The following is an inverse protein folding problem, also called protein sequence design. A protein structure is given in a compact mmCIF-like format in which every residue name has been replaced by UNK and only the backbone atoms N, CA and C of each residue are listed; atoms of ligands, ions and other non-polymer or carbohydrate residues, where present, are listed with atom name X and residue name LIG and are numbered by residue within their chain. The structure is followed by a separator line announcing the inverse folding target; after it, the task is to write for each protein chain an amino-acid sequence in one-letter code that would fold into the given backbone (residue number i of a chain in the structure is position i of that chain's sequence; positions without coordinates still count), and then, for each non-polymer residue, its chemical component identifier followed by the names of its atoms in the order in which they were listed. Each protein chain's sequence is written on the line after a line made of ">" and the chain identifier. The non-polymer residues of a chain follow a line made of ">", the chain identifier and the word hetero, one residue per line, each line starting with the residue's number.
data_IF_445390472394
#
_entry.id   IF_445390472394
#
_cell.length_a   1.000
_cell.length_b   1.000
_cell.length_c   1.000
_cell.angle_alpha   90.00
_cell.angle_beta   90.00
_cell.angle_gamma   90.00
#
_symmetry.space_group_name_H-M   'P 1'
#
loop_
_entity.id
_entity.type
_entity.pdbx_description
1 polymer ?
#
# COMPACT_ATOMS: atom_id res chain seq x y z
N UNK A 1 18.28 -12.15 32.13
CA UNK A 1 17.50 -10.74 31.53
C UNK A 1 16.39 -11.87 30.62
N UNK A 2 15.36 -11.74 30.25
CA UNK A 2 14.55 -12.91 29.52
C UNK A 2 14.37 -11.43 28.48
N UNK A 3 15.09 -11.48 27.58
CA UNK A 3 14.64 -10.92 25.91
C UNK A 3 13.23 -10.81 25.92
N UNK A 4 12.15 -9.75 26.01
CA UNK A 4 11.07 -9.73 25.68
C UNK A 4 10.71 -9.28 24.37
N UNK A 5 10.65 -10.67 24.07
CA UNK A 5 10.05 -10.70 22.08
C UNK A 5 9.40 -9.91 22.30
N UNK A 6 9.38 -8.75 21.09
CA UNK A 6 8.91 -8.02 20.75
C UNK A 6 7.52 -8.43 19.98
N UNK A 7 6.16 -8.54 20.45
CA UNK A 7 4.86 -9.24 19.84
C UNK A 7 5.19 -8.83 17.95
N UNK A 8 5.18 -10.29 17.50
CA UNK A 8 5.32 -10.01 16.20
C UNK A 8 3.62 -9.02 15.61
N UNK A 9 3.66 -7.87 15.39
CA UNK A 9 2.88 -6.78 14.88
C UNK A 9 2.05 -7.81 13.95
N UNK A 10 1.04 -8.05 13.88
CA UNK A 10 -0.05 -8.39 12.77
C UNK A 10 -0.64 -7.39 12.12
N UNK A 11 -0.34 -6.83 11.35
CA UNK A 11 -0.54 -5.79 10.61
C UNK A 11 -2.06 -5.27 10.78
N UNK A 12 -3.21 -6.64 11.13
CA UNK A 12 -4.71 -6.68 11.28
C UNK A 12 -5.05 -5.81 12.13
N UNK A 13 -4.19 -6.46 13.18
CA UNK A 13 -4.04 -6.18 14.74
C UNK A 13 -3.86 -4.85 15.19
N UNK A 14 -2.55 -4.29 14.29
CA UNK A 14 -2.46 -3.09 14.36
C UNK A 14 -2.98 -2.19 13.90
N UNK A 15 -3.12 -2.37 12.94
CA UNK A 15 -4.64 -1.59 12.20
C UNK A 15 -6.15 -1.40 13.04
N UNK A 16 -6.84 -1.88 13.64
CA UNK A 16 -7.61 -2.61 14.39
C UNK A 16 -7.13 -1.57 15.45
N UNK A 17 -6.20 -1.73 16.04
CA UNK A 17 -5.58 -0.81 17.55
C UNK A 17 -5.05 0.25 17.52
N UNK A 18 -5.02 1.01 16.03
CA UNK A 18 -4.69 2.16 15.58
C UNK A 18 -6.75 3.31 15.20
N UNK A 19 -7.02 2.33 14.93
CA UNK A 19 -8.81 2.47 14.57
C UNK A 19 -8.52 3.36 13.81
N UNK A 20 -7.78 2.31 12.48
CA UNK A 20 -7.68 2.84 11.13
C UNK A 20 -8.13 2.59 10.17
N UNK A 21 -9.18 1.57 10.63
CA UNK A 21 -10.39 0.42 9.60
C UNK A 21 -11.32 1.58 9.56
N UNK A 22 -12.01 1.62 8.60
CA UNK A 22 -13.06 1.77 8.12
C UNK A 22 -14.23 1.63 8.61
N UNK A 23 -14.95 2.28 9.41
CA UNK A 23 -15.83 1.74 10.06
C UNK A 23 -17.10 1.44 9.28
N UNK A 24 -17.53 0.52 8.88
CA UNK A 24 -18.80 0.04 7.77
C UNK A 24 -20.11 0.33 8.58
N UNK A 25 -20.27 0.09 9.83
CA UNK A 25 -21.45 -0.12 10.30
C UNK A 25 -21.97 1.57 10.95
N UNK A 26 -20.84 2.12 11.01
CA UNK A 26 -21.14 3.90 11.42
C UNK A 26 -21.53 4.24 10.38
N UNK A 27 -21.44 4.12 9.01
CA UNK A 27 -21.96 4.58 7.80
C UNK A 27 -22.82 3.78 7.04
N UNK A 28 -23.72 4.69 6.08
CA UNK A 28 -24.60 3.96 4.85
C UNK A 28 -24.07 4.59 3.80
N UNK A 29 -22.45 4.56 3.48
CA UNK A 29 -21.85 5.02 2.39
C UNK A 29 -20.64 5.61 2.79
N UNK A 30 -19.64 5.17 1.92
CA UNK A 30 -18.13 5.53 1.48
C UNK A 30 -17.97 7.11 0.75
N UNK A 31 -17.73 7.32 1.70
CA UNK A 31 -17.49 8.95 1.33
C UNK A 31 -15.79 9.10 0.58
N UNK A 32 -15.56 9.75 -0.21
CA UNK A 32 -13.97 9.90 -0.33
C UNK A 32 -13.80 11.18 0.19
N UNK A 33 -12.53 10.54 0.97
CA UNK A 33 -12.18 11.92 2.37
C UNK A 33 -11.40 12.93 1.15
N UNK A 34 -11.44 14.28 1.73
CA UNK A 34 -11.36 15.36 1.09
C UNK A 34 -9.40 15.46 0.29
N UNK A 35 -8.84 14.85 1.29
CA UNK A 35 -7.59 14.97 0.65
C UNK A 35 -7.24 13.89 -0.31
N UNK A 36 -7.97 12.83 -0.17
CA UNK A 36 -8.02 11.74 -1.85
C UNK A 36 -8.56 12.24 -2.83
N UNK A 37 -9.89 13.55 -2.77
CA UNK A 37 -10.33 14.07 -3.49
C UNK A 37 -9.81 15.39 -4.20
N UNK A 38 -8.57 15.93 -3.51
CA UNK A 38 -7.94 16.89 -3.65
C UNK A 38 -6.49 16.22 -4.48
N UNK A 39 -6.14 15.56 -4.04
CA UNK A 39 -4.45 14.91 -4.46
C UNK A 39 -4.72 13.60 -5.37
N UNK A 40 -5.96 13.01 -5.48
CA UNK A 40 -5.36 11.82 -5.56
C UNK A 40 -6.28 11.33 -6.98
N UNK A 41 -7.85 11.61 -6.49
CA UNK A 41 -9.13 11.80 -8.09
C UNK A 41 -8.50 12.53 -8.94
N UNK A 42 -7.88 13.55 -8.63
CA UNK A 42 -7.73 14.39 -10.27
C UNK A 42 -6.85 13.60 -10.94
N UNK A 43 -5.67 13.00 -10.41
CA UNK A 43 -4.99 12.29 -11.47
C UNK A 43 -5.51 11.09 -12.01
N UNK A 44 -6.14 10.11 -11.75
CA UNK A 44 -7.08 9.37 -12.30
C UNK A 44 -7.42 9.78 -13.60
N UNK A 45 -7.52 10.68 -14.10
CA UNK A 45 -8.33 11.58 -15.36
C UNK A 45 -6.95 12.37 -15.84
N UNK A 46 -5.67 11.74 -16.09
CA UNK A 46 -4.35 12.45 -16.60
C UNK A 46 -4.14 13.63 -16.49
N UNK A 47 -5.10 14.37 -15.33
CA UNK A 47 -5.45 15.84 -15.43
C UNK A 47 -4.07 16.39 -14.52
N UNK A 48 -3.18 15.74 -13.89
CA UNK A 48 -2.45 16.33 -13.32
C UNK A 48 -1.64 17.05 -13.81
N UNK A 49 -1.17 18.32 -13.06
CA UNK A 49 -0.09 19.60 -13.64
C UNK A 49 1.11 19.59 -13.26
N UNK A 50 2.15 20.00 -13.60
CA UNK A 50 3.71 20.07 -12.91
C UNK A 50 2.79 21.78 -12.12
N UNK A 51 3.53 21.64 -10.75
CA UNK A 51 3.13 22.96 -9.72
C UNK A 51 3.79 23.68 -10.57
N UNK A 52 2.47 25.24 -10.12
CA UNK A 52 3.03 26.43 -10.14
C UNK A 52 3.15 26.98 -9.64
N UNK A 53 3.86 27.05 -8.30
CA UNK A 53 4.67 27.60 -6.93
C UNK A 53 5.39 26.42 -6.30
N UNK A 54 5.81 26.66 -5.61
CA UNK A 54 6.32 26.69 -3.80
C UNK A 54 5.58 25.36 -3.50
N UNK A 55 4.51 25.51 -3.40
CA UNK A 55 2.84 24.49 -2.51
C UNK A 55 2.84 24.03 -3.65
N UNK A 56 2.31 22.49 -3.82
CA UNK A 56 1.85 21.92 -4.45
C UNK A 56 0.09 21.83 -3.96
N UNK A 57 -0.86 22.41 -5.12
CA UNK A 57 -2.28 22.43 -5.53
C UNK A 57 -2.71 21.11 -5.62
N UNK A 58 -4.12 21.79 -5.51
CA UNK A 58 -4.77 19.91 -6.02
C UNK A 58 -4.92 19.80 -7.36
N UNK A 59 -4.28 18.58 -7.33
CA UNK A 59 -3.78 17.82 -9.10
C UNK A 59 -2.72 17.77 -9.60
N UNK A 60 -2.38 18.82 -8.46
CA UNK A 60 -0.57 18.59 -8.98
C UNK A 60 0.31 17.69 -8.54
N UNK A 61 1.76 17.71 -8.94
CA UNK A 61 2.71 16.66 -8.62
C UNK A 61 3.63 17.45 -7.73
N UNK A 62 4.24 16.95 -6.53
CA UNK A 62 4.62 16.95 -5.80
C UNK A 62 6.58 17.52 -6.04
N UNK A 63 7.56 17.89 -5.92
CA UNK A 63 9.08 17.18 -5.78
C UNK A 63 9.12 16.28 -5.30
N UNK A 64 10.19 15.83 -5.95
CA UNK A 64 10.49 14.24 -5.98
C UNK A 64 10.68 13.77 -4.49
N UNK A 65 10.26 12.87 -3.79
CA UNK A 65 10.25 12.23 -2.51
C UNK A 65 10.75 11.53 -2.18
N UNK A 66 12.21 10.96 -1.74
CA UNK A 66 12.63 9.51 -1.35
C UNK A 66 11.58 8.70 -0.41
N UNK A 67 11.74 7.73 -0.69
CA UNK A 67 11.34 6.55 0.31
C UNK A 67 11.83 5.38 -0.09
N UNK A 68 11.91 4.67 0.83
CA UNK A 68 12.49 3.03 0.95
C UNK A 68 10.95 2.37 0.82
N UNK A 69 11.01 1.25 -0.28
CA UNK A 69 9.64 0.79 -0.17
C UNK A 69 10.04 -0.78 -0.18
N UNK A 70 9.08 -1.38 0.11
CA UNK A 70 8.73 -2.77 -0.18
C UNK A 70 7.91 -3.25 -1.75
N UNK A 71 8.37 -3.95 -2.67
CA UNK A 71 8.19 -4.22 -4.10
C UNK A 71 7.09 -5.11 -3.29
N UNK A 72 6.35 -4.83 -4.32
CA UNK A 72 4.98 -6.16 -4.71
C UNK A 72 4.82 -6.40 -5.71
N UNK A 73 5.10 -7.60 -5.52
CA UNK A 73 5.29 -8.59 -7.25
C UNK A 73 4.10 -8.53 -8.26
N UNK A 74 2.91 -7.70 -8.70
CA UNK A 74 2.30 -7.94 -9.36
C UNK A 74 1.80 -9.10 -10.45
N UNK A 75 2.98 -9.51 -10.94
CA UNK A 75 2.44 -10.71 -11.65
C UNK A 75 2.08 -11.89 -10.82
N UNK A 76 2.95 -11.77 -9.59
CA UNK A 76 2.69 -13.18 -8.31
C UNK A 76 1.18 -13.08 -7.72
N UNK A 77 0.84 -11.49 -7.50
CA UNK A 77 -0.54 -10.93 -7.18
C UNK A 77 -1.43 -11.29 -8.38
N UNK A 78 -1.19 -11.62 -9.46
CA UNK A 78 -1.86 -11.53 -10.55
C UNK A 78 -2.72 -12.84 -10.84
N UNK A 79 -1.35 -14.01 -10.73
CA UNK A 79 -1.36 -15.43 -10.39
C UNK A 79 -2.38 -16.00 -9.06
N UNK A 80 -2.24 -15.00 -8.27
CA UNK A 80 -3.51 -15.73 -7.24
C UNK A 80 -4.71 -15.67 -6.85
N UNK A 81 -5.21 -16.89 -7.04
CA UNK A 81 -6.67 -17.12 -7.04
C UNK A 81 -7.45 -16.07 -6.54
N UNK A 82 -6.93 -15.99 -5.12
CA UNK A 82 -8.42 -15.19 -3.68
C UNK A 82 -8.27 -13.91 -4.00
N UNK A 83 -6.83 -13.07 -4.92
CA UNK A 83 -6.88 -12.02 -5.81
C UNK A 83 -7.46 -11.92 -7.21
N UNK A 84 -7.85 -12.74 -7.74
CA UNK A 84 -7.74 -12.74 -8.86
C UNK A 84 -10.14 -13.31 -8.89
N UNK A 85 -10.36 -13.92 -7.59
CA UNK A 85 -11.49 -14.07 -7.15
C UNK A 85 -12.14 -12.54 -6.73
N UNK A 86 -11.30 -11.77 -5.85
CA UNK A 86 -11.73 -10.45 -5.68
C UNK A 86 -11.81 -9.38 -6.41
N UNK A 87 -11.01 -9.54 -7.26
CA UNK A 87 -11.29 -8.76 -8.80
C UNK A 87 -12.48 -8.73 -9.50
N UNK A 88 -12.55 -10.03 -9.50
CA UNK A 88 -13.62 -11.02 -10.20
C UNK A 88 -15.31 -10.00 -9.43
N UNK A 89 -15.66 -10.38 -8.02
CA UNK A 89 -16.48 -9.92 -7.34
C UNK A 89 -16.74 -8.37 -7.20
N UNK A 90 -15.28 -7.56 -7.56
CA UNK A 90 -15.66 -6.50 -7.62
C UNK A 90 -15.76 -5.83 -9.23
N UNK A 91 -15.92 -6.92 -10.21
CA UNK A 91 -16.19 -6.41 -11.74
C UNK A 91 -17.68 -6.69 -11.62
N UNK A 92 -18.22 -7.67 -10.96
CA UNK A 92 -19.37 -8.29 -11.21
C UNK A 92 -20.62 -7.41 -10.27
N UNK A 93 -19.97 -6.74 -9.78
CA UNK A 93 -20.95 -5.65 -8.72
C UNK A 93 -21.21 -4.58 -9.01
N UNK A 94 -22.30 -3.78 -8.43
CA UNK A 94 -22.19 -2.12 -8.80
C UNK A 94 -20.90 -1.56 -8.66
N UNK A 95 -20.53 -2.05 -7.36
CA UNK A 95 -18.83 -1.02 -7.21
C UNK A 95 -18.20 -0.51 -8.38
N UNK A 96 -18.01 -1.45 -9.77
CA UNK A 96 -17.56 -1.63 -10.69
C UNK A 96 -17.34 -0.31 -11.50
N UNK A 97 -18.37 0.34 -11.65
CA UNK A 97 -18.60 1.69 -12.05
C UNK A 97 -17.64 2.77 -11.23
N UNK A 98 -17.47 2.52 -10.11
CA UNK A 98 -16.41 3.54 -8.97
C UNK A 98 -15.45 2.83 -9.03
N UNK A 99 -14.65 2.09 -9.74
CA UNK A 99 -13.20 1.74 -9.66
C UNK A 99 -12.54 1.91 -10.74
N UNK A 100 -11.47 2.78 -10.84
CA UNK A 100 -10.11 3.31 -11.51
C UNK A 100 -9.60 1.80 -12.21
N UNK A 101 -10.35 0.82 -13.19
CA UNK A 101 -9.40 0.09 -13.66
C UNK A 101 -7.94 0.19 -14.40
N UNK A 102 -7.94 0.87 -15.48
CA UNK A 102 -6.68 1.37 -15.37
C UNK A 102 -5.42 1.21 -14.56
N UNK A 103 -5.73 1.75 -13.17
CA UNK A 103 -4.97 1.36 -12.28
C UNK A 103 -4.25 0.51 -12.08
N UNK A 104 -4.66 -0.49 -12.82
CA UNK A 104 -4.12 -1.79 -12.26
C UNK A 104 -2.98 -2.36 -12.98
N UNK A 105 -2.62 -1.37 -14.25
CA UNK A 105 -1.88 -2.15 -15.16
C UNK A 105 -0.79 -0.86 -15.25
N UNK A 106 -1.49 0.06 -15.29
CA UNK A 106 -0.72 1.61 -15.08
C UNK A 106 0.72 1.59 -13.90
N UNK A 107 -0.10 0.87 -13.13
CA UNK A 107 1.08 0.85 -11.80
C UNK A 107 1.22 -0.43 -11.31
N UNK A 108 1.47 -1.38 -12.42
CA UNK A 108 2.06 -2.47 -11.66
C UNK A 108 3.62 -2.97 -12.12
N UNK A 109 4.40 -2.41 -12.42
CA UNK A 109 5.65 -2.13 -12.68
C UNK A 109 6.28 -1.66 -11.17
N UNK A 110 5.38 -0.40 -10.17
CA UNK A 110 5.79 -0.08 -9.11
C UNK A 110 5.02 -0.42 -8.51
N UNK A 111 4.14 -1.12 -8.00
CA UNK A 111 3.39 -1.88 -7.01
C UNK A 111 4.11 -1.63 -5.72
N UNK A 112 3.51 -1.49 -4.53
CA UNK A 112 4.68 -1.18 -3.33
C UNK A 112 4.19 -1.24 -2.32
N UNK A 113 4.50 -1.29 -0.81
CA UNK A 113 4.24 -0.56 0.48
C UNK A 113 5.62 0.40 1.05
N UNK A 114 5.32 1.21 1.33
CA UNK A 114 6.10 2.14 1.85
C UNK A 114 6.56 2.23 3.27
N UNK A 115 7.86 1.55 3.14
CA UNK A 115 8.43 0.97 4.70
C UNK A 115 8.95 2.17 5.79
N UNK A 116 10.05 3.34 4.72
CA UNK A 116 10.32 4.42 5.12
C UNK A 116 9.51 5.65 4.33
N UNK A 117 9.30 6.66 4.51
CA UNK A 117 8.60 7.77 3.58
C UNK A 117 9.81 8.93 3.87
N UNK A 118 9.79 9.97 2.94
CA UNK A 118 10.49 11.05 2.99
C UNK A 118 12.09 11.05 3.62
N UNK A 119 12.65 10.36 3.10
CA UNK A 119 14.24 10.01 3.18
C UNK A 119 14.73 10.95 2.74
N UNK A 120 15.41 12.34 3.89
CA UNK A 120 16.12 13.27 4.27
C UNK A 120 17.98 12.99 2.94
N UNK A 121 18.22 13.87 2.54
CA UNK A 121 19.71 13.90 2.29
C UNK A 121 21.03 13.50 3.54
N UNK A 122 21.34 12.76 3.11
CA UNK A 122 22.36 11.54 4.46
C UNK A 122 21.76 10.55 4.99
N UNK A 123 20.53 10.18 4.78
CA UNK A 123 19.90 9.08 5.28
C UNK A 123 20.13 8.11 4.51
N UNK A 124 21.24 7.46 5.87
CA UNK A 124 22.60 6.21 5.38
C UNK A 124 21.45 4.56 5.11
N UNK A 125 20.96 5.07 4.20
CA UNK A 125 20.51 2.97 3.92
C UNK A 125 21.30 2.33 3.30
N UNK A 126 21.65 1.15 4.25
CA UNK A 126 23.22 -0.02 3.70
C UNK A 126 22.88 -0.72 2.22
N UNK A 127 23.81 -0.54 1.21
CA UNK A 127 24.27 -1.10 0.25
C UNK A 127 23.50 -2.50 -0.05
N UNK A 128 23.19 -2.82 0.91
CA UNK A 128 22.39 -4.62 0.81
C UNK A 128 22.30 -5.14 1.64
N UNK A 129 21.24 -5.57 1.92
CA UNK A 129 20.67 -6.06 3.40
C UNK A 129 20.99 -7.22 3.00
N UNK A 130 22.22 -7.92 4.11
CA UNK A 130 22.77 -9.86 4.08
C UNK A 130 21.45 -10.88 4.87
N UNK A 131 20.37 -10.12 5.33
CA UNK A 131 19.24 -11.04 5.52
C UNK A 131 18.22 -11.20 4.35
N UNK A 132 17.38 -12.64 4.31
CA UNK A 132 16.78 -13.26 3.63
C UNK A 132 15.56 -12.61 4.14
N UNK A 133 14.26 -11.71 3.64
CA UNK A 133 13.38 -11.17 3.97
C UNK A 133 12.06 -11.77 2.73
N UNK A 134 11.07 -12.45 3.85
CA UNK A 134 9.66 -12.70 3.01
C UNK A 134 8.47 -12.30 3.54
N UNK A 135 7.43 -11.22 2.90
CA UNK A 135 6.29 -10.83 3.15
C UNK A 135 5.18 -11.44 2.79
N UNK A 136 4.09 -11.71 3.68
CA UNK A 136 2.95 -11.75 3.30
C UNK A 136 1.82 -10.40 2.63
N UNK A 137 1.61 -10.63 1.62
CA UNK A 137 0.30 -9.30 0.67
C UNK A 137 -0.69 -10.31 1.66
N UNK A 138 -1.78 -9.14 2.43
CA UNK A 138 -2.96 -9.69 2.79
C UNK A 138 -3.85 -9.65 2.77
N UNK A 139 -5.70 -9.79 2.52
CA UNK A 139 -6.41 -9.18 1.68
C UNK A 139 -7.16 -7.80 1.56
N UNK A 140 -8.39 -7.63 1.29
CA UNK A 140 -8.75 -5.95 0.76
C UNK A 140 -8.73 -5.34 2.29
N UNK A 141 -7.93 -3.54 2.16
CA UNK A 141 -8.59 -3.08 3.60
C UNK A 141 -8.45 -1.74 3.19
N UNK A 142 -9.83 -1.10 3.29
CA UNK A 142 -10.00 0.28 3.67
C UNK A 142 -9.91 0.90 4.90
N UNK A 143 -9.29 1.94 5.27
CA UNK A 143 -9.00 2.71 6.19
C UNK A 143 -10.02 3.94 6.41
N UNK A 144 -10.01 4.36 7.48
CA UNK A 144 -11.24 5.42 7.55
C UNK A 144 -10.08 6.90 7.75
N UNK A 145 -8.54 7.01 6.78
CA UNK A 145 -8.39 7.70 6.07
C UNK A 145 -7.84 7.35 4.60
N UNK A 146 -8.14 8.26 3.75
CA UNK A 146 -7.75 7.59 2.48
C UNK A 146 -8.93 6.60 1.84
N UNK A 147 -9.97 7.17 1.95
CA UNK A 147 -11.28 6.11 1.78
C UNK A 147 -11.48 5.91 0.16
N UNK A 148 -10.83 6.51 -0.91
CA UNK A 148 -11.03 5.86 -1.85
C UNK A 148 -10.07 4.86 -2.45
N UNK A 149 -9.29 4.54 -1.19
CA UNK A 149 -8.32 3.58 -2.39
C UNK A 149 -8.68 2.16 -1.01
N UNK A 150 -8.20 1.28 -2.03
CA UNK A 150 -8.49 -0.61 -1.48
C UNK A 150 -7.12 -0.28 -1.19
N UNK A 151 -6.95 -1.19 0.12
CA UNK A 151 -5.42 -1.25 0.26
C UNK A 151 -4.96 -2.73 0.28
N UNK A 152 -3.98 -3.30 -0.07
CA UNK A 152 -3.16 -4.89 0.72
C UNK A 152 -2.31 -4.73 1.88
N UNK A 153 -2.87 -5.20 2.89
CA UNK A 153 -1.77 -4.85 4.09
C UNK A 153 -0.49 -5.85 3.44
N UNK A 154 0.56 -5.29 3.92
CA UNK A 154 1.88 -6.12 3.96
C UNK A 154 2.55 -6.50 4.77
N UNK A 155 3.00 -7.73 5.43
CA UNK A 155 3.15 -8.52 7.10
C UNK A 155 4.11 -8.47 6.21
N UNK A 156 5.41 -9.22 7.80
CA UNK A 156 6.44 -10.00 7.66
C UNK A 156 5.88 -11.24 7.47
N UNK A 157 6.58 -11.89 6.92
CA UNK A 157 6.20 -13.64 7.56
C UNK A 157 6.44 -14.69 8.35
N UNK A 158 7.72 -13.65 9.03
CA UNK A 158 8.44 -14.69 9.97
C UNK A 158 8.85 -13.18 11.08
N UNK A 159 9.69 -14.17 11.94
CA UNK A 159 9.74 -13.53 13.07
C UNK A 159 11.45 -12.22 12.57
N UNK A 160 12.35 -12.81 11.87
CA UNK A 160 13.43 -12.71 11.35
C UNK A 160 13.57 -11.49 10.23
N UNK A 161 12.19 -11.64 9.16
CA UNK A 161 11.76 -10.62 8.43
C UNK A 161 11.35 -9.74 9.25
N UNK A 162 10.30 -9.74 9.81
CA UNK A 162 9.95 -8.72 11.33
C UNK A 162 11.27 -7.82 11.97
N UNK A 163 12.04 -8.13 12.40
CA UNK A 163 13.00 -7.98 12.93
C UNK A 163 14.48 -7.33 11.84
N UNK A 164 13.97 -7.36 10.90
CA UNK A 164 15.21 -7.06 9.72
C UNK A 164 14.30 -5.72 9.09
N UNK A 165 13.14 -5.82 8.92
CA UNK A 165 12.41 -4.13 8.44
C UNK A 165 11.88 -3.22 9.42
N UNK A 166 12.25 -4.01 10.86
CA UNK A 166 12.25 -3.05 12.01
C UNK A 166 13.39 -2.28 12.16
N UNK A 167 14.66 -3.11 12.20
CA UNK A 167 15.98 -2.55 11.90
C UNK A 167 16.16 -1.00 11.04
N UNK A 168 15.60 -1.44 10.12
CA UNK A 168 15.69 -0.35 9.15
C UNK A 168 14.79 0.44 8.97
N UNK A 169 13.95 0.74 9.79
CA UNK A 169 12.95 1.44 10.19
C UNK A 169 13.82 2.50 11.50
N UNK A 170 14.34 1.45 12.32
CA UNK A 170 15.16 1.96 13.69
C UNK A 170 15.95 3.00 13.03
N UNK A 171 16.72 2.48 11.82
CA UNK A 171 18.14 3.36 11.64
C UNK A 171 17.98 4.63 10.74
N UNK A 172 16.76 4.98 10.12
CA UNK A 172 15.80 5.62 9.57
C UNK A 172 15.22 6.97 10.28
N UNK A 173 15.05 6.56 11.53
CA UNK A 173 13.88 6.90 12.83
C UNK A 173 12.44 7.51 11.75
N UNK A 174 12.18 6.02 11.20
CA UNK A 174 10.93 6.48 10.38
C UNK A 174 9.88 6.11 11.90
N UNK A 175 8.40 6.57 11.52
CA UNK A 175 7.06 6.21 11.49
C UNK A 175 7.02 4.24 12.05
N UNK A 176 6.22 4.24 12.75
CA UNK A 176 5.45 2.22 12.90
C UNK A 176 4.81 2.39 12.20
N UNK A 177 4.40 2.87 10.71
CA UNK A 177 3.15 2.98 10.27
C UNK A 177 3.27 1.46 9.40
N UNK A 178 1.72 1.14 9.59
CA UNK A 178 1.87 -0.14 8.80
C UNK A 178 1.87 0.09 7.14
N UNK A 179 2.29 -1.45 7.11
CA UNK A 179 2.89 -1.56 5.07
C UNK A 179 1.76 -1.74 4.54
N UNK A 180 0.86 -0.59 4.12
CA UNK A 180 0.08 -0.76 3.06
C UNK A 180 0.56 -0.72 1.92
N UNK A 181 -0.06 -1.60 0.51
CA UNK A 181 0.28 -1.54 -1.13
C UNK A 181 -1.21 -1.03 -1.47
N UNK A 182 -1.15 0.22 -1.68
CA UNK A 182 -2.17 0.61 -2.39
C UNK A 182 -2.58 0.07 -4.12
N UNK A 183 -3.82 -0.59 -4.11
CA UNK A 183 -3.89 -1.48 -4.71
C UNK A 183 -5.17 -1.59 -6.10
N UNK A 184 -6.61 -1.07 -5.86
CA UNK A 184 -7.68 0.10 -5.78
C UNK A 184 -7.63 0.91 -5.84
N UNK A 185 -8.58 1.83 -6.42
CA UNK A 185 -8.77 2.87 -6.84
C UNK A 185 -9.99 3.20 -7.39
N UNK A 186 -10.53 4.42 -6.27
CA UNK A 186 -11.89 4.74 -6.12
C UNK A 186 -12.77 5.53 -6.74
N UNK A 187 -13.72 5.73 -8.41
CA UNK A 187 -13.45 7.54 -8.74
C UNK A 187 -14.60 8.04 -8.24
N UNK A 188 -14.97 7.52 -7.54
CA UNK A 188 -16.13 8.61 -6.92
C UNK A 188 -17.01 7.42 -5.47
N UNK A 189 -17.93 8.59 -4.73
CA UNK A 189 -18.36 7.79 -3.58
C UNK A 189 -19.32 6.37 -4.16
N UNK A 190 -19.10 5.76 -2.58
CA UNK A 190 -19.82 4.28 -3.15
C UNK A 190 -21.10 4.30 -1.62
N UNK A 191 -22.07 4.43 -2.20
CA UNK A 191 -23.57 4.68 -1.59
C UNK A 191 -24.29 3.35 -2.36
N UNK A 192 -25.78 3.16 -1.13
CA UNK A 192 -26.47 2.51 -1.95
C UNK A 192 -26.33 0.94 -1.51
N UNK A 193 -26.41 0.37 -3.12
CA UNK A 193 -26.37 -1.24 -2.65
C UNK A 193 -25.12 -1.46 -2.95
N UNK A 194 -24.24 -0.72 -3.78
CA UNK A 194 -22.96 -0.60 -4.32
C UNK A 194 -21.96 -0.67 -3.19
N UNK A 195 -22.55 0.39 -1.96
CA UNK A 195 -22.17 0.20 -0.69
C UNK A 195 -21.78 -1.10 0.27
N UNK A 196 -22.71 -1.84 0.39
CA UNK A 196 -23.04 -2.91 0.51
C UNK A 196 -22.74 -4.10 0.52
N UNK A 197 -22.78 -4.14 -1.19
CA UNK A 197 -21.89 -5.06 -1.97
C UNK A 197 -20.55 -4.84 -1.75
N UNK A 198 -19.91 -3.56 -1.69
CA UNK A 198 -18.33 -3.53 -1.09
C UNK A 198 -17.90 -3.74 0.01
N UNK A 199 -18.63 -3.35 0.93
CA UNK A 199 -18.43 -3.85 1.98
C UNK A 199 -17.95 -5.40 2.66
N UNK A 200 -18.95 -6.42 1.88
CA UNK A 200 -19.53 -7.85 1.55
C UNK A 200 -18.15 -8.21 1.33
N UNK A 201 -18.24 -7.87 0.12
CA UNK A 201 -16.86 -8.35 -1.36
C UNK A 201 -15.71 -8.01 0.20
N UNK A 202 -15.04 -6.89 0.72
CA UNK A 202 -14.43 -6.87 1.44
C UNK A 202 -13.93 -7.57 2.95
N UNK A 203 -15.05 -7.35 3.54
CA UNK A 203 -15.38 -9.32 4.51
C UNK A 203 -14.49 -9.96 3.95
N UNK A 204 -15.46 -10.87 2.83
CA UNK A 204 -15.27 -11.95 2.25
C UNK A 204 -14.07 -12.37 1.64
N UNK A 205 -13.37 -11.44 1.35
CA UNK A 205 -11.66 -11.44 0.92
C UNK A 205 -10.61 -11.22 2.07
N UNK A 206 -11.05 -10.53 2.47
CA UNK A 206 -10.14 -10.21 3.99
C UNK A 206 -9.22 -11.13 4.49
N UNK A 207 -9.95 -12.47 4.51
CA UNK A 207 -8.86 -13.63 4.97
C UNK A 207 -8.16 -14.88 3.87
N UNK A 208 -9.24 -14.45 2.64
CA UNK A 208 -8.91 -15.16 1.50
C UNK A 208 -7.42 -14.98 0.48
N UNK A 209 -7.03 -13.65 1.07
CA UNK A 209 -6.17 -13.66 0.38
C UNK A 209 -4.94 -13.88 1.57
N UNK A 210 -3.69 -14.27 1.02
CA UNK A 210 -2.32 -14.42 1.49
C UNK A 210 -1.38 -14.59 0.71
N UNK A 211 -0.94 -13.74 -0.07
CA UNK A 211 0.68 -14.12 -0.84
C UNK A 211 2.17 -13.91 -0.24
N UNK A 212 2.41 -14.77 -0.59
CA UNK A 212 4.12 -14.68 0.08
C UNK A 212 4.73 -14.10 -1.28
N UNK A 213 5.69 -13.25 -0.91
CA UNK A 213 6.47 -12.45 -1.68
C UNK A 213 8.20 -13.05 -0.68
N UNK A 214 9.19 -13.69 -1.44
CA UNK A 214 10.38 -13.27 -1.17
C UNK A 214 10.76 -12.06 -1.44
N UNK A 215 11.62 -11.43 -0.72
CA UNK A 215 12.00 -10.57 -1.57
C UNK A 215 13.62 -10.58 -1.83
N UNK A 216 13.86 -10.03 -3.31
CA UNK A 216 15.09 -9.99 -3.66
C UNK A 216 15.94 -8.61 -3.34
N UNK A 217 15.08 -7.53 -3.35
CA UNK A 217 15.72 -6.51 -3.00
C UNK A 217 14.38 -5.30 -2.72
N UNK A 218 14.83 -4.54 -2.02
CA UNK A 218 14.25 -3.18 -1.44
C UNK A 218 14.46 -2.17 -2.70
N UNK A 219 13.06 -1.60 -3.01
CA UNK A 219 13.49 -0.11 -3.78
C UNK A 219 13.68 1.03 -3.23
N UNK A 220 14.89 2.15 -3.84
CA UNK A 220 14.44 3.67 -3.28
C UNK A 220 13.60 4.18 -4.48
N UNK A 221 12.62 5.02 -4.11
CA UNK A 221 11.50 5.39 -5.09
C UNK A 221 11.52 7.11 -5.07
N UNK A 222 12.07 7.56 -5.82
CA UNK A 222 11.61 8.91 -5.78
C UNK A 222 9.98 9.45 -6.55
N UNK A 223 9.10 9.69 -5.65
CA UNK A 223 7.78 9.67 -5.95
C UNK A 223 7.22 11.14 -5.93
N UNK A 224 6.49 11.49 -6.65
CA UNK A 224 5.90 12.71 -6.99
C UNK A 224 4.49 12.94 -7.48
N UNK A 225 3.52 11.84 -7.05
CA UNK A 225 1.86 11.17 -6.35
C UNK A 225 2.27 9.85 -5.75
N UNK A 226 0.58 10.53 -4.91
CA UNK A 226 0.73 9.37 -4.45
C UNK A 226 0.07 8.18 -5.04
N UNK A 227 -0.30 8.20 -5.85
CA UNK A 227 -0.88 6.97 -7.01
C UNK A 227 0.62 6.24 -7.94
N UNK A 228 1.90 6.93 -7.44
CA UNK A 228 3.16 6.84 -8.30
C UNK A 228 3.27 6.39 -9.81
N UNK A 229 2.08 7.30 -10.38
CA UNK A 229 2.02 7.43 -11.43
C UNK A 229 3.19 8.12 -12.43
N UNK A 230 3.79 8.97 -11.53
CA UNK A 230 5.62 9.93 -11.99
C UNK A 230 6.15 9.55 -10.59
N UNK A 231 6.82 8.69 -10.93
CA UNK A 231 7.80 7.82 -9.78
C UNK A 231 8.68 7.72 -10.83
N UNK A 232 10.17 7.59 -9.73
CA UNK A 232 11.63 7.13 -10.48
C UNK A 232 12.40 5.89 -9.35
N UNK A 233 12.45 4.93 -10.08
CA UNK A 233 13.09 3.73 -9.31
C UNK A 233 14.61 4.84 -9.07
N UNK A 234 15.23 4.94 -7.94
CA UNK A 234 16.49 5.97 -7.95
C UNK A 234 17.60 4.62 -7.49
N UNK A 235 16.99 3.47 -7.10
CA UNK A 235 18.15 2.45 -6.37
C UNK A 235 17.32 1.38 -6.05
N UNK A 236 17.91 0.26 -6.18
CA UNK A 236 18.07 -1.46 -5.69
C UNK A 236 18.68 -1.73 -3.96
N UNK A 237 18.37 -1.74 -3.23
CA UNK A 237 18.72 -2.52 -2.06
C UNK A 237 18.85 -4.42 -2.35
N UNK A 238 19.79 -4.61 -2.51
CA UNK A 238 19.53 -6.60 -3.07
C UNK A 238 19.28 -6.81 -1.34
N UNK A 239 18.33 -7.90 -0.74
CA UNK A 239 18.29 -8.64 -0.02
C UNK A 239 18.86 -9.83 -0.02
N UNK A 240 19.18 -10.55 1.36
CA UNK A 240 19.50 -11.70 1.55
C UNK A 240 18.57 -12.76 0.61
N UNK A 241 19.69 -14.01 0.07
CA UNK A 241 18.86 -15.15 -0.38
C UNK A 241 18.55 -15.93 1.20
N UNK A 242 17.72 -16.84 0.09
CA UNK A 242 16.56 -17.81 0.88
C UNK A 242 17.56 -18.78 1.63
N UNK A 243 17.18 -19.30 2.80
CA UNK A 243 18.72 -20.19 3.29
C UNK A 243 17.93 -21.64 2.76
N UNK A 244 19.15 -22.33 2.14
CA UNK A 244 19.46 -23.86 1.52
C UNK A 244 18.63 -24.75 2.15
#
# INVERSE_FOLDING_TARGET
>A
MCEETAPLLDPLADLSRQAAAYDWDAHGALILDQRYRERQLPLLGERARAPLGPEVGAGEYWPPIRSAVIPVDSERLAADGGITAFLDDLRRSDVASCVWWPGLALRADRMHATLVGGLGEGSELPAQLGQYIEVIVRGPWIGRFNTGRIYLPVQAADVASAAALAQLRTRTGADHRPLLAGYVQLTGDVTGDAYRQLRDIVATHRSRIAVRLPLSELWLMDTMDDLVLRSRLAARIPCGRAPR
#
